data_IF_736614010326
#
_entry.id   IF_736614010326
#
_cell.length_a   1.000
_cell.length_b   1.000
_cell.length_c   1.000
_cell.angle_alpha   90.00
_cell.angle_beta   90.00
_cell.angle_gamma   90.00
#
_symmetry.space_group_name_H-M   'P 1'
#
loop_
_entity.id
_entity.type
_entity.pdbx_description
1 polymer ?
#
# COMPACT_ATOMS: atom_id res chain seq x y z
N UNK A 1 4.01 5.48 3.82
CA UNK A 1 3.60 4.30 3.63
C UNK A 1 3.28 3.30 2.20
N UNK A 2 2.37 4.29 1.53
CA UNK A 2 1.59 3.29 0.20
C UNK A 2 2.91 3.82 -0.61
N UNK A 3 3.81 4.92 -0.67
CA UNK A 3 4.93 4.60 -1.76
C UNK A 3 5.91 3.75 -2.00
N UNK A 4 5.95 3.76 -0.92
CA UNK A 4 7.32 2.45 -0.50
C UNK A 4 6.53 0.87 -0.17
N UNK A 5 5.25 0.99 0.07
CA UNK A 5 4.78 -0.48 -0.78
C UNK A 5 4.75 -0.65 -2.18
N UNK A 6 4.09 0.27 -2.85
CA UNK A 6 4.47 0.49 -4.46
C UNK A 6 5.67 0.49 -5.21
N UNK A 7 6.96 1.19 -4.57
CA UNK A 7 8.24 1.24 -5.27
C UNK A 7 8.95 0.00 -4.87
N UNK A 8 8.72 -0.21 -3.29
CA UNK A 8 9.61 -1.48 -2.90
C UNK A 8 9.23 -2.68 -3.21
N UNK A 9 7.86 -2.80 -3.15
CA UNK A 9 7.40 -4.08 -3.17
C UNK A 9 6.43 -4.33 -4.29
N UNK A 10 6.45 -3.90 -5.55
CA UNK A 10 5.43 -3.42 -6.49
C UNK A 10 3.59 -3.65 -5.84
N UNK A 11 3.50 -3.17 -5.02
CA UNK A 11 2.18 -3.08 -4.46
C UNK A 11 1.31 -3.73 -3.73
N UNK A 12 2.65 -4.93 -3.11
CA UNK A 12 2.37 -5.75 -2.13
C UNK A 12 1.77 -7.01 -2.76
N UNK A 13 1.38 -8.49 -1.55
CA UNK A 13 1.23 -8.10 0.13
C UNK A 13 2.87 -7.81 0.58
N UNK A 14 2.37 -7.11 1.53
CA UNK A 14 4.09 -6.77 2.28
C UNK A 14 3.47 -6.92 4.12
N UNK A 15 4.85 -7.40 4.74
CA UNK A 15 3.97 -7.64 6.49
C UNK A 15 4.19 -6.26 7.03
N UNK A 16 3.64 -6.11 8.14
CA UNK A 16 3.38 -4.34 8.71
C UNK A 16 5.18 -4.17 9.02
N UNK A 17 5.77 -5.21 9.84
CA UNK A 17 7.40 -5.19 10.50
C UNK A 17 8.52 -5.10 9.32
N UNK A 18 8.03 -5.50 7.94
CA UNK A 18 8.37 -5.36 7.05
C UNK A 18 8.96 -3.16 5.94
N UNK A 19 7.25 -2.90 6.11
CA UNK A 19 6.91 -1.86 5.69
C UNK A 19 7.46 -0.68 6.94
N UNK A 20 7.45 -0.91 8.31
CA UNK A 20 8.21 -0.18 9.20
C UNK A 20 9.37 -0.02 9.29
N UNK A 21 9.85 -0.52 8.86
CA UNK A 21 11.34 -1.09 8.87
C UNK A 21 11.80 0.09 7.90
N UNK A 22 11.04 -0.59 6.50
CA UNK A 22 11.53 0.75 5.11
C UNK A 22 11.00 1.57 5.26
N UNK A 23 10.19 2.32 6.20
CA UNK A 23 9.72 3.77 6.30
C UNK A 23 10.40 4.18 7.75
N UNK A 24 12.01 3.28 8.28
CA UNK A 24 11.91 3.83 9.80
C UNK A 24 10.89 4.52 10.26
N UNK A 25 9.62 4.15 10.56
CA UNK A 25 8.61 4.18 11.81
C UNK A 25 8.56 3.12 12.36
N UNK A 26 7.36 2.94 13.60
CA UNK A 26 6.93 2.46 14.63
C UNK A 26 5.81 0.94 13.88
N UNK A 27 6.13 0.13 13.69
CA UNK A 27 4.41 -0.95 13.27
C UNK A 27 3.21 -0.90 13.79
N UNK A 28 3.24 -0.05 15.17
CA UNK A 28 1.97 0.22 16.30
C UNK A 28 1.34 1.58 15.80
N UNK A 29 2.75 2.48 15.20
CA UNK A 29 1.96 3.41 14.67
C UNK A 29 1.38 3.33 13.32
N UNK A 30 1.84 2.91 12.82
CA UNK A 30 1.61 2.50 11.39
C UNK A 30 -0.04 1.95 11.65
N UNK A 31 -0.12 0.84 12.39
CA UNK A 31 -1.28 -0.36 12.23
C UNK A 31 -2.32 0.74 13.04
N UNK A 32 -2.35 1.54 14.36
CA UNK A 32 -3.48 2.29 15.31
C UNK A 32 -3.84 4.05 14.54
N UNK A 33 -2.76 4.58 14.15
CA UNK A 33 -2.42 5.82 13.36
C UNK A 33 -3.09 6.17 11.81
N UNK A 34 -2.36 5.39 11.31
CA UNK A 34 -2.13 5.41 9.74
C UNK A 34 -3.30 4.50 8.83
N UNK A 35 -3.30 3.32 9.34
CA UNK A 35 -3.77 2.48 8.71
C UNK A 35 -5.10 2.76 8.62
N UNK A 36 -6.06 3.50 9.94
CA UNK A 36 -7.42 3.62 9.77
C UNK A 36 -7.78 4.39 8.57
N UNK A 37 -7.38 5.60 8.34
CA UNK A 37 -7.45 6.48 7.26
C UNK A 37 -7.35 5.85 5.98
N UNK A 38 -6.09 5.17 5.68
CA UNK A 38 -5.73 4.80 4.90
C UNK A 38 -6.93 3.67 3.70
N UNK A 39 -7.80 2.70 5.30
CA UNK A 39 -8.47 1.98 4.89
C UNK A 39 -9.79 2.28 4.49
N UNK A 40 -10.51 3.25 5.51
CA UNK A 40 -10.80 3.95 4.92
C UNK A 40 -11.75 4.53 4.10
N UNK A 41 -10.29 5.37 3.07
CA UNK A 41 -10.29 6.18 1.76
C UNK A 41 -10.35 5.36 1.09
N UNK A 42 -10.33 3.70 0.98
CA UNK A 42 -9.81 2.39 0.31
C UNK A 42 -8.83 2.24 0.01
N UNK A 43 -7.54 3.03 0.02
CA UNK A 43 -6.29 3.15 -0.64
C UNK A 43 -5.34 1.72 -0.28
N UNK A 44 -5.63 1.26 1.17
CA UNK A 44 -4.95 0.46 1.53
C UNK A 44 -5.80 -1.18 2.26
N UNK A 45 -5.53 -2.57 1.69
CA UNK A 45 -6.37 -3.31 2.07
C UNK A 45 -5.03 -4.48 3.18
N UNK A 46 -5.95 -4.73 4.15
CA UNK A 46 -5.09 -5.95 5.05
C UNK A 46 -5.57 -7.22 4.60
N UNK A 47 -4.54 -8.29 4.04
CA UNK A 47 -4.97 -9.42 4.34
C UNK A 47 -4.16 -10.60 4.46
N UNK A 48 -4.55 -11.58 4.76
CA UNK A 48 -3.77 -13.01 5.54
C UNK A 48 -1.53 -12.69 5.22
N UNK A 49 -1.80 -12.23 4.18
CA UNK A 49 -0.38 -12.12 3.65
C UNK A 49 0.34 -10.93 3.49
N UNK A 50 -0.64 -10.03 4.41
CA UNK A 50 -0.10 -8.82 4.23
C UNK A 50 -0.79 -7.44 4.09
N UNK A 51 -0.22 -6.13 3.82
CA UNK A 51 -1.07 -4.68 3.57
C UNK A 51 -0.44 -5.33 2.06
N UNK A 52 -1.50 -4.52 0.96
CA UNK A 52 -1.67 -4.24 0.10
C UNK A 52 -2.38 -3.14 -0.61
N UNK A 53 -1.91 -2.28 -1.81
CA UNK A 53 -2.14 -1.42 -1.90
C UNK A 53 -3.48 -1.62 -3.39
N UNK A 54 -4.08 -0.66 -2.90
CA UNK A 54 -5.26 -0.68 -3.56
C UNK A 54 -4.98 0.50 -5.57
N UNK A 55 -5.80 -0.18 -6.12
CA UNK A 55 -5.69 0.64 -7.83
C UNK A 55 -5.80 1.93 -7.26
N UNK A 56 -7.06 2.36 -6.11
CA UNK A 56 -7.18 4.32 -5.84
C UNK A 56 -5.97 4.45 -5.23
N UNK A 57 -5.60 3.94 -4.61
CA UNK A 57 -4.16 4.26 -4.48
C UNK A 57 -3.09 4.62 -5.49
N UNK A 58 -3.05 3.91 -6.09
CA UNK A 58 -2.14 4.03 -7.55
C UNK A 58 -2.74 5.55 -8.15
N UNK A 59 -4.00 5.26 -8.20
CA UNK A 59 -4.08 6.45 -9.20
C UNK A 59 -4.51 7.83 -8.25
N UNK A 60 -4.14 7.53 -6.88
CA UNK A 60 -4.24 9.26 -6.44
C UNK A 60 -2.67 9.55 -6.18
N UNK A 61 -1.85 8.50 -5.91
CA UNK A 61 -0.25 8.79 -6.52
C UNK A 61 0.17 9.18 -7.91
N UNK A 62 -0.94 8.67 -8.73
CA UNK A 62 -0.43 9.07 -10.30
C UNK A 62 1.17 7.80 -10.47
N UNK A 63 0.39 6.75 -9.95
CA UNK A 63 1.42 5.93 -10.41
C UNK A 63 0.62 4.60 -11.28
N UNK A 64 1.34 3.99 -12.33
CA UNK A 64 0.74 2.75 -13.12
C UNK A 64 1.01 1.67 -11.86
N UNK A 65 -0.28 1.36 -12.14
CA UNK A 65 -0.85 0.13 -11.44
C UNK A 65 -0.42 -1.35 -12.36
N UNK A 66 0.35 -2.38 -11.54
CA UNK A 66 1.21 -3.22 -12.38
C UNK A 66 -0.05 -4.45 -12.88
N UNK A 67 -1.38 -4.25 -12.69
CA UNK A 67 -2.56 -4.96 -13.21
C UNK A 67 -3.16 -4.41 -14.21
N UNK A 68 -2.49 -3.02 -14.71
CA UNK A 68 -3.52 -2.57 -15.83
C UNK A 68 -2.53 -2.68 -17.09
N UNK A 69 -2.38 -3.97 -17.42
CA UNK A 69 -1.99 -4.23 -18.74
C UNK A 69 -3.41 -4.29 -19.64
N UNK A 70 -4.04 -3.21 -20.16
CA UNK A 70 -4.70 -3.34 -21.41
C UNK A 70 -6.19 -3.08 -21.00
N UNK A 71 -6.82 -1.44 -21.34
CA UNK A 71 -7.37 -0.84 -22.56
C UNK A 71 -6.42 -0.06 -23.57
N UNK A 72 -6.17 -1.15 -24.75
CA UNK A 72 -5.47 -0.92 -25.99
C UNK A 72 -6.69 -0.29 -26.44
N UNK A 73 -6.26 1.30 -26.97
CA UNK A 73 -6.98 1.70 -28.24
C UNK A 73 -6.26 3.02 -28.59
#
# INVERSE_FOLDING_TARGET
MLNCIIDKFNGGPVGLSTIATAVAEESDTLEEVIEPFLIQQGYLERTPRGRQVTKLAYEYLGKSFPGSQQKMF
#
